data_IF_913422529807
#
_entry.id   IF_913422529807
#
_cell.length_a   1.000
_cell.length_b   1.000
_cell.length_c   1.000
_cell.angle_alpha   90.00
_cell.angle_beta   90.00
_cell.angle_gamma   90.00
#
_symmetry.space_group_name_H-M   'P 1'
#
loop_
_entity.id
_entity.type
_entity.pdbx_description
1 polymer ?
#
# COMPACT_ATOMS: atom_id res chain seq x y z
N UNK A 1 10.86 1.38 -7.87
CA UNK A 1 10.71 2.68 -7.77
C UNK A 1 11.09 3.41 -6.54
N UNK A 2 11.47 4.60 -6.94
CA UNK A 2 12.18 5.66 -5.42
C UNK A 2 10.76 6.35 -5.36
N UNK A 3 10.57 6.29 -3.89
CA UNK A 3 9.33 7.22 -3.43
C UNK A 3 9.54 8.74 -3.15
N UNK A 4 8.63 9.91 -3.62
CA UNK A 4 9.11 11.01 -3.98
C UNK A 4 8.02 11.86 -3.51
N UNK A 5 8.11 13.20 -3.58
CA UNK A 5 6.85 13.92 -2.94
C UNK A 5 5.53 14.34 -3.73
N UNK A 6 5.62 13.01 -4.76
CA UNK A 6 3.99 12.74 -5.35
C UNK A 6 3.43 11.67 -4.37
N UNK A 7 3.89 10.68 -3.99
CA UNK A 7 3.33 10.04 -2.99
C UNK A 7 2.89 10.47 -1.85
N UNK A 8 4.02 11.63 -1.35
CA UNK A 8 3.66 11.90 0.11
C UNK A 8 2.45 12.82 -0.14
N UNK A 9 2.08 13.91 -1.25
CA UNK A 9 0.90 14.54 -1.82
C UNK A 9 -0.30 13.47 -1.25
N UNK A 10 -0.08 12.79 -1.84
CA UNK A 10 -1.13 11.67 -2.37
C UNK A 10 -1.56 10.73 -1.21
N UNK A 11 -0.50 10.43 -0.20
CA UNK A 11 -0.96 9.80 1.38
C UNK A 11 -1.37 10.97 1.88
N UNK A 12 -1.20 12.26 1.71
CA UNK A 12 -2.10 13.51 2.41
C UNK A 12 -2.94 13.69 2.22
N UNK A 13 -3.31 13.55 0.87
CA UNK A 13 -4.67 13.72 -0.01
C UNK A 13 -5.64 13.02 0.74
N UNK A 14 -5.36 11.52 0.92
CA UNK A 14 -6.14 10.47 1.18
C UNK A 14 -6.06 10.37 2.89
N UNK A 15 -5.80 11.12 3.42
CA UNK A 15 -5.79 11.23 4.79
C UNK A 15 -5.24 9.51 5.59
N UNK A 16 -3.85 9.37 4.70
CA UNK A 16 -3.30 8.20 5.39
C UNK A 16 -2.16 7.73 6.88
N UNK A 17 -2.59 7.47 7.42
CA UNK A 17 -1.65 6.48 8.11
C UNK A 17 -0.43 6.53 8.17
N UNK A 18 0.49 6.66 9.15
CA UNK A 18 1.99 6.04 8.92
C UNK A 18 2.15 4.81 8.43
N UNK A 19 1.61 3.57 9.09
CA UNK A 19 0.97 2.28 9.17
C UNK A 19 0.52 2.07 7.53
N UNK A 20 -0.09 3.25 6.57
CA UNK A 20 -1.03 2.91 5.58
C UNK A 20 -0.10 3.19 4.60
N UNK A 21 0.74 4.53 5.17
CA UNK A 21 1.82 4.91 3.93
C UNK A 21 2.81 3.81 3.46
N UNK A 22 3.83 3.63 4.92
CA UNK A 22 4.21 2.03 4.87
C UNK A 22 3.93 0.54 3.86
N UNK A 23 2.64 0.38 4.11
CA UNK A 23 2.35 -0.51 3.17
C UNK A 23 1.94 -0.30 2.02
N UNK A 24 1.86 1.10 1.68
CA UNK A 24 1.47 1.49 0.67
C UNK A 24 2.26 1.53 -0.39
N UNK A 25 3.73 2.28 0.22
CA UNK A 25 5.36 2.20 -0.09
C UNK A 25 5.99 0.77 -0.50
N UNK A 26 5.84 0.04 0.26
CA UNK A 26 6.27 -1.18 0.09
C UNK A 26 5.17 -2.43 -1.59
N UNK A 27 3.85 -1.89 -1.61
CA UNK A 27 3.24 -2.29 -2.65
C UNK A 27 4.00 -0.97 -3.86
N UNK A 28 4.04 -0.12 -3.96
CA UNK A 28 4.70 0.57 -4.87
C UNK A 28 5.63 0.04 -5.13
N UNK A 29 6.33 -0.57 -4.30
CA UNK A 29 8.04 -1.07 -4.92
C UNK A 29 8.02 -2.27 -5.38
N UNK A 30 7.00 -2.93 -5.38
CA UNK A 30 6.43 -4.11 -5.75
C UNK A 30 5.58 -4.13 -7.74
N UNK A 31 4.74 -2.92 -7.66
CA UNK A 31 4.27 -2.64 -9.36
C UNK A 31 4.83 -2.06 -9.67
N UNK A 32 4.48 -2.24 -10.77
CA UNK A 32 4.76 -1.20 -12.22
C UNK A 32 4.73 -0.15 -11.83
N UNK A 33 4.88 1.39 -12.30
CA UNK A 33 4.44 2.48 -12.28
C UNK A 33 3.78 3.34 -13.03
N UNK A 34 3.48 2.33 -14.35
CA UNK A 34 3.31 3.45 -15.57
C UNK A 34 1.85 2.30 -15.91
N UNK A 35 1.52 0.74 -15.58
CA UNK A 35 0.60 0.14 -16.13
C UNK A 35 -0.19 -0.54 -14.78
N UNK A 36 -1.48 -0.54 -14.62
CA UNK A 36 -2.09 -1.73 -13.92
C UNK A 36 -1.41 -2.99 -13.51
N UNK A 37 -1.23 -3.15 -12.43
CA UNK A 37 -0.27 -4.18 -12.49
C UNK A 37 -0.95 -4.99 -11.17
N UNK A 38 -1.36 -6.14 -11.22
CA UNK A 38 -1.54 -7.71 -10.12
C UNK A 38 -0.77 -7.73 -9.51
N UNK A 39 -0.55 -7.84 -8.18
CA UNK A 39 0.52 -8.47 -7.38
C UNK A 39 0.09 -8.95 -6.45
N UNK A 40 0.55 -10.04 -5.60
CA UNK A 40 0.51 -10.98 -5.06
C UNK A 40 1.21 -10.47 -3.41
N UNK A 41 1.09 -10.37 -2.24
CA UNK A 41 1.41 -9.30 -1.23
C UNK A 41 1.23 -10.63 -0.21
N UNK A 42 2.62 -10.53 0.76
CA UNK A 42 2.61 -11.35 2.30
C UNK A 42 2.66 -10.23 3.12
N UNK A 43 1.99 -10.07 4.13
CA UNK A 43 1.85 -8.78 4.94
C UNK A 43 2.98 -9.43 5.87
N UNK A 44 2.94 -9.98 6.14
CA UNK A 44 4.47 -10.83 6.94
C UNK A 44 5.30 -10.07 6.69
N UNK A 45 6.10 -10.39 5.09
CA UNK A 45 7.00 -9.79 4.36
C UNK A 45 7.14 -8.72 4.24
N UNK A 46 5.89 -7.75 4.26
CA UNK A 46 5.85 -6.36 3.90
C UNK A 46 6.41 -5.65 5.20
N UNK A 47 5.67 -6.11 6.55
CA UNK A 47 5.86 -5.99 8.15
C UNK A 47 7.20 -6.04 8.08
N UNK A 48 8.07 -6.93 7.99
CA UNK A 48 9.01 -7.50 8.37
C UNK A 48 9.82 -6.21 7.54
N UNK A 49 9.73 -5.71 6.18
CA UNK A 49 10.69 -4.36 5.68
C UNK A 49 10.54 -3.32 6.31
N UNK A 50 9.27 -3.31 6.71
CA UNK A 50 8.51 -2.24 7.09
C UNK A 50 9.11 -1.82 8.86
N UNK A 51 9.40 -3.17 9.58
CA UNK A 51 10.57 -2.90 10.49
C UNK A 51 11.34 -2.51 10.52
N UNK A 52 12.40 -2.74 9.40
CA UNK A 52 13.42 -2.58 8.87
C UNK A 52 13.90 -0.87 8.78
N UNK A 53 12.56 -0.82 8.04
CA UNK A 53 12.68 0.99 7.46
C UNK A 53 12.07 2.05 8.33
N UNK A 54 11.65 1.76 9.38
CA UNK A 54 11.23 2.68 10.80
C UNK A 54 12.02 2.66 11.80
N UNK A 55 13.18 1.39 11.62
CA UNK A 55 14.26 1.48 12.81
C UNK A 55 13.52 1.74 14.62
N UNK A 56 12.03 1.15 14.09
CA UNK A 56 11.47 1.50 15.93
C UNK A 56 10.60 -0.24 15.97
N UNK A 57 11.21 -1.43 14.85
CA UNK A 57 10.82 -2.61 14.14
C UNK A 57 9.53 -2.95 13.59
N UNK A 58 8.79 -3.67 13.80
CA UNK A 58 7.46 -4.35 12.82
C UNK A 58 6.15 -3.66 13.73
N UNK A 59 5.18 -3.50 13.17
CA UNK A 59 3.91 -3.32 13.67
C UNK A 59 3.01 -4.44 14.35
N UNK A 60 1.97 -4.40 15.21
CA UNK A 60 1.49 -4.93 15.51
C UNK A 60 0.78 -5.95 14.43
N UNK A 61 -0.03 -7.02 14.33
CA UNK A 61 -0.20 -7.77 13.37
C UNK A 61 -1.56 -7.24 12.73
N UNK A 62 -2.60 -6.56 13.89
CA UNK A 62 -3.57 -5.99 13.18
C UNK A 62 -3.85 -4.50 12.72
N UNK A 63 -2.61 -4.00 13.10
CA UNK A 63 -2.25 -2.89 12.39
C UNK A 63 -1.84 -2.85 10.53
N UNK A 64 -1.70 -4.07 10.45
CA UNK A 64 -1.17 -4.24 8.97
C UNK A 64 -2.52 -5.09 7.89
N UNK A 65 -2.99 -5.72 8.70
CA UNK A 65 -4.18 -5.76 8.08
C UNK A 65 -5.32 -5.03 8.24
N UNK A 66 -5.37 -4.45 8.86
CA UNK A 66 -6.33 -3.26 9.01
C UNK A 66 -5.60 -1.83 8.00
N UNK A 67 -4.48 -1.98 8.06
CA UNK A 67 -3.80 -0.80 6.72
C UNK A 67 -4.21 -1.62 5.27
N UNK A 68 -3.98 -2.42 5.19
CA UNK A 68 -4.04 -3.21 3.33
C UNK A 68 -6.01 -2.83 3.31
N UNK A 69 -6.51 -3.01 4.23
CA UNK A 69 -7.73 -2.82 3.75
C UNK A 69 -8.38 -1.06 4.09
N UNK A 70 -8.15 -0.77 4.82
CA UNK A 70 -8.28 1.12 4.51
C UNK A 70 -7.24 1.39 2.98
N UNK A 71 -6.49 0.66 2.68
CA UNK A 71 -5.89 0.93 1.70
C UNK A 71 -6.80 1.00 0.49
N UNK A 72 -7.63 -0.39 0.35
CA UNK A 72 -8.59 -0.54 -0.63
C UNK A 72 -9.60 0.53 -0.57
N UNK A 73 -9.84 1.21 0.59
CA UNK A 73 -11.32 1.70 0.93
C UNK A 73 -11.30 2.84 0.45
N UNK A 74 -9.67 3.78 0.85
CA UNK A 74 -9.26 4.98 1.07
C UNK A 74 -8.83 5.52 -0.67
N UNK A 75 -8.08 4.29 -1.22
CA UNK A 75 -7.00 5.00 -2.60
C UNK A 75 -8.34 5.10 -3.72
N UNK A 76 -9.70 5.21 -3.61
CA UNK A 76 -10.17 4.88 -4.59
C UNK A 76 -9.67 4.03 -5.50
N UNK A 77 -9.78 3.06 -5.74
CA UNK A 77 -9.85 1.89 -6.45
C UNK A 77 -7.98 2.37 -6.80
N UNK A 78 -7.08 2.89 -6.63
CA UNK A 78 -5.81 2.90 -6.57
C UNK A 78 -5.20 1.96 -6.46
N UNK A 79 -5.64 0.91 -5.63
CA UNK A 79 -5.04 0.15 -4.48
C UNK A 79 -6.26 -1.18 -4.72
N UNK A 80 -6.57 -2.07 -4.76
CA UNK A 80 -7.86 -3.04 -5.04
C UNK A 80 -7.69 -4.38 -4.63
N UNK A 81 -8.37 -5.05 -3.39
CA UNK A 81 -8.10 -6.28 -3.09
C UNK A 81 -9.20 -7.04 -4.24
N UNK A 82 -8.36 -7.61 -5.08
CA UNK A 82 -8.74 -9.06 -5.86
C UNK A 82 -9.27 -10.12 -5.23
N UNK A 83 -8.77 -10.66 -4.02
CA UNK A 83 -8.80 -11.68 -3.58
C UNK A 83 -7.78 -11.95 -2.69
N UNK A 84 -8.16 -12.55 -1.32
CA UNK A 84 -7.77 -12.93 0.10
C UNK A 84 -7.59 -14.51 -0.09
N UNK A 85 -5.90 -14.85 -0.34
CA UNK A 85 -6.14 -16.38 0.52
C UNK A 85 -6.26 -16.91 1.66
N UNK A 86 -5.35 -15.58 2.50
CA UNK A 86 -5.51 -16.31 4.14
C UNK A 86 -5.03 -14.76 4.88
N UNK A 87 -5.01 -14.40 5.93
CA UNK A 87 -5.36 -13.29 7.07
C UNK A 87 -3.93 -12.90 6.97
N UNK A 88 -2.90 -13.17 6.00
CA UNK A 88 -1.77 -12.59 5.24
C UNK A 88 -1.27 -12.39 4.19
N UNK A 89 -1.73 -13.19 3.07
CA UNK A 89 -1.51 -13.11 1.76
C UNK A 89 -2.62 -12.69 0.75
N UNK A 90 -2.45 -11.71 -0.21
CA UNK A 90 -3.81 -10.75 -0.90
C UNK A 90 -3.13 -11.12 -1.86
N UNK A 91 -4.06 -11.13 -3.32
CA UNK A 91 -3.55 -10.71 -4.15
C UNK A 91 -4.45 -9.44 -4.53
N UNK A 92 -3.76 -8.25 -4.83
CA UNK A 92 -4.48 -6.78 -5.13
C UNK A 92 -4.16 -6.49 -6.46
N UNK A 93 -4.85 -5.23 -7.30
CA UNK A 93 -4.95 -4.30 -8.12
C UNK A 93 -4.27 -2.96 -7.73
N UNK A 94 -3.02 -2.83 -8.44
CA UNK A 94 -2.24 -1.30 -7.84
C UNK A 94 -2.42 -1.10 -9.59
N UNK A 95 -3.28 0.49 -9.77
CA UNK A 95 -3.24 1.11 -10.98
C UNK A 95 -1.93 1.90 -10.50
N UNK A 96 -1.72 2.95 -11.46
CA UNK A 96 -0.93 3.62 -11.40
C UNK A 96 -1.23 5.78 -11.00
N UNK A 97 -0.51 6.17 -10.12
CA UNK A 97 -0.93 7.21 -9.07
C UNK A 97 -1.74 7.96 -10.11
N UNK A 98 -1.04 8.27 -11.83
CA UNK A 98 -2.11 9.03 -12.53
C UNK A 98 -3.46 9.03 -12.52
N UNK A 99 -3.97 7.69 -12.81
CA UNK A 99 -5.27 7.67 -12.83
C UNK A 99 -6.41 7.42 -11.19
N UNK A 100 -5.78 7.88 -10.36
CA UNK A 100 -6.14 8.36 -9.47
C UNK A 100 -6.48 9.98 -9.62
N UNK A 101 -8.11 10.06 -10.13
CA UNK A 101 -8.32 11.10 -10.63
C UNK A 101 -9.54 11.80 -8.99
N UNK A 102 -8.52 12.59 -8.39
CA UNK A 102 -9.39 13.49 -8.17
C UNK A 102 -8.24 14.20 -7.02
N UNK A 103 -7.53 15.14 -7.34
CA UNK A 103 -6.95 16.29 -6.66
C UNK A 103 -7.47 17.39 -7.38
N UNK A 104 -8.39 17.58 -7.36
CA UNK A 104 -8.91 18.77 -8.45
C UNK A 104 -9.20 20.00 -7.10
#
# INVERSE_FOLDING_TARGET
>A
MNWNKKHDKFALAYNLRESQGYVLRDILRKAKPNEPTEIEIDLRLTNRWIGKVRGSGEYHRKTITNAIAALDEKTQGMITILKRYNPWVYKILVRPLYLSTRVS
#
